data_IF_452199959120
#
_entry.id   IF_452199959120
#
_cell.length_a   1.000
_cell.length_b   1.000
_cell.length_c   1.000
_cell.angle_alpha   90.00
_cell.angle_beta   90.00
_cell.angle_gamma   90.00
#
_symmetry.space_group_name_H-M   'P 1'
#
loop_
_entity.id
_entity.type
_entity.pdbx_description
1 polymer ?
#
# COMPACT_ATOMS: atom_id res chain seq x y z
N UNK A 1 3.18 -17.84 -3.25
CA UNK A 1 2.65 -16.86 -1.74
C UNK A 1 3.42 -15.46 -1.84
N UNK A 2 4.53 -15.57 -2.15
CA UNK A 2 5.12 -13.90 -1.68
C UNK A 2 4.87 -13.13 -3.01
N UNK A 3 4.62 -13.98 -4.23
CA UNK A 3 4.23 -13.61 -5.47
C UNK A 3 2.95 -12.18 -5.65
N UNK A 4 1.82 -13.31 -4.77
CA UNK A 4 0.41 -12.53 -3.78
C UNK A 4 0.47 -10.58 -3.22
N UNK A 5 1.62 -11.02 -1.95
CA UNK A 5 1.87 -9.97 -1.55
C UNK A 5 2.77 -8.44 -2.16
N UNK A 6 3.87 -9.32 -3.04
CA UNK A 6 4.29 -8.46 -3.75
C UNK A 6 3.17 -7.93 -4.87
N UNK A 7 2.81 -8.31 -5.53
CA UNK A 7 1.09 -8.05 -6.27
C UNK A 7 0.31 -6.89 -5.88
N UNK A 8 -0.07 -7.39 -4.53
CA UNK A 8 -0.68 -6.71 -3.80
C UNK A 8 0.18 -5.22 -3.24
N UNK A 9 0.65 -5.13 -3.03
CA UNK A 9 1.79 -4.20 -2.35
C UNK A 9 2.31 -3.31 -3.60
N UNK A 10 2.42 -3.72 -4.80
CA UNK A 10 2.56 -3.12 -5.93
C UNK A 10 1.53 -2.52 -6.11
N UNK A 11 0.19 -3.29 -6.15
CA UNK A 11 -1.09 -2.51 -6.73
C UNK A 11 -1.26 -1.34 -5.39
N UNK A 12 -1.49 -1.38 -3.83
CA UNK A 12 -1.78 -0.64 -2.94
C UNK A 12 -0.73 0.95 -3.66
N UNK A 13 0.68 0.51 -3.75
CA UNK A 13 1.47 1.30 -4.46
C UNK A 13 1.48 2.28 -5.77
N UNK A 14 0.49 2.08 -6.61
CA UNK A 14 0.04 2.62 -7.68
C UNK A 14 -1.09 3.37 -7.48
N UNK A 15 -2.24 2.17 -6.34
CA UNK A 15 -3.43 3.39 -6.51
C UNK A 15 -3.15 4.28 -5.51
N UNK A 16 -2.53 4.30 -4.77
CA UNK A 16 -2.21 5.56 -3.30
C UNK A 16 -1.15 6.76 -4.19
N UNK A 17 -0.27 6.05 -5.47
CA UNK A 17 0.56 7.38 -6.35
C UNK A 17 -0.54 8.13 -6.84
N UNK A 18 -1.47 7.63 -7.28
CA UNK A 18 -2.44 8.49 -8.04
C UNK A 18 -3.07 9.35 -7.36
N UNK A 19 -3.78 8.41 -6.37
CA UNK A 19 -4.19 9.12 -5.33
C UNK A 19 -3.74 10.54 -4.75
N UNK A 20 -2.44 10.51 -4.56
CA UNK A 20 -1.58 11.64 -4.05
C UNK A 20 -1.58 12.55 -5.60
N UNK A 21 -1.23 12.17 -6.67
CA UNK A 21 -0.86 13.12 -7.68
C UNK A 21 -2.23 13.42 -7.62
N UNK A 22 -3.52 13.05 -7.59
CA UNK A 22 -4.80 13.99 -8.29
C UNK A 22 -5.20 14.80 -7.07
N UNK A 23 -5.31 14.38 -5.49
CA UNK A 23 -5.34 15.50 -4.50
C UNK A 23 -4.26 16.52 -4.85
N UNK A 24 -2.88 16.63 -5.19
CA UNK A 24 -2.06 17.48 -4.98
C UNK A 24 -2.13 18.73 -6.59
N UNK A 25 -3.31 17.88 -7.45
CA UNK A 25 -3.26 18.93 -8.41
C UNK A 25 -5.04 19.40 -8.36
N UNK A 26 -5.82 18.66 -7.99
CA UNK A 26 -6.82 18.86 -8.20
C UNK A 26 -7.51 19.91 -6.88
N UNK A 27 -8.38 20.96 -6.80
CA UNK A 27 -8.99 22.17 -6.25
C UNK A 27 -10.15 21.99 -6.02
N UNK A 28 -11.06 22.20 -4.68
CA UNK A 28 -12.43 22.18 -4.15
C UNK A 28 -11.70 22.74 -3.19
N UNK A 29 -13.63 23.71 -3.05
CA UNK A 29 -13.46 24.42 -1.90
C UNK A 29 -12.54 25.62 -1.38
N UNK A 30 -11.82 26.43 -2.31
CA UNK A 30 -10.97 27.22 -2.44
C UNK A 30 -9.51 26.62 -2.28
N UNK A 31 -9.42 25.58 -2.36
CA UNK A 31 -7.83 25.19 -2.53
C UNK A 31 -7.72 24.07 -2.64
N UNK A 32 -6.36 23.63 -3.18
CA UNK A 32 -6.02 21.83 -3.71
C UNK A 32 -6.24 20.93 -2.24
N UNK A 33 -6.75 19.59 -2.95
CA UNK A 33 -7.28 18.88 -1.95
C UNK A 33 -6.33 18.37 -1.09
N UNK A 34 -5.13 18.04 -1.61
CA UNK A 34 -3.93 18.04 -0.58
C UNK A 34 -3.92 19.12 0.79
N UNK A 35 -4.41 20.39 0.57
CA UNK A 35 -4.58 21.07 1.13
C UNK A 35 -5.64 21.17 2.72
N UNK A 36 -6.38 20.23 2.31
CA UNK A 36 -8.01 20.18 3.13
C UNK A 36 -7.40 19.08 4.46
N UNK A 37 -7.87 19.14 5.62
CA UNK A 37 -7.01 18.70 6.70
C UNK A 37 -7.93 17.13 6.54
N UNK A 38 -9.18 16.85 6.69
CA UNK A 38 -9.19 15.02 6.06
C UNK A 38 -8.67 14.60 5.27
N UNK A 39 -8.45 15.22 3.86
CA UNK A 39 -7.75 14.14 2.84
C UNK A 39 -6.75 13.96 2.64
N UNK A 40 -5.75 15.24 3.77
CA UNK A 40 -4.51 15.04 4.56
C UNK A 40 -4.32 13.46 5.41
N UNK A 41 -5.34 13.59 6.14
CA UNK A 41 -5.39 12.32 7.03
C UNK A 41 -5.86 11.06 6.09
N UNK A 42 -6.44 10.82 5.25
CA UNK A 42 -6.37 9.95 4.35
C UNK A 42 -5.67 9.60 4.01
N UNK A 43 -4.84 10.29 2.81
CA UNK A 43 -3.57 10.29 2.23
C UNK A 43 -2.84 9.59 2.80
N UNK A 44 -2.08 10.20 4.42
CA UNK A 44 -1.61 9.63 4.85
C UNK A 44 -1.26 8.49 5.35
N UNK A 45 -2.78 7.74 5.93
CA UNK A 45 -2.71 6.60 6.14
C UNK A 45 -2.86 5.83 4.76
N UNK A 46 -2.82 5.96 3.65
CA UNK A 46 -2.86 5.35 2.52
C UNK A 46 -1.18 4.92 1.99
N UNK A 47 -0.75 5.98 2.16
CA UNK A 47 0.75 6.51 2.05
C UNK A 47 1.54 5.54 3.06
N UNK A 48 1.15 5.28 4.56
CA UNK A 48 1.61 4.39 5.27
C UNK A 48 0.92 2.83 5.31
N UNK A 49 0.11 2.79 4.67
CA UNK A 49 -0.10 1.19 4.55
C UNK A 49 0.64 1.05 3.43
N UNK A 50 0.32 1.55 2.42
CA UNK A 50 1.20 1.02 1.44
C UNK A 50 2.93 0.98 1.34
N UNK A 51 3.26 2.17 2.18
CA UNK A 51 5.09 1.68 2.69
C UNK A 51 5.33 0.55 3.30
N UNK A 52 4.36 0.12 4.62
CA UNK A 52 4.32 -0.66 5.33
C UNK A 52 3.91 -2.33 4.25
N UNK A 53 3.33 -2.40 3.46
CA UNK A 53 3.09 -3.72 2.86
C UNK A 53 4.35 -3.63 2.02
N UNK A 54 4.99 -2.41 1.52
CA UNK A 54 5.65 -2.36 0.20
C UNK A 54 7.20 -3.14 1.14
N UNK A 55 7.74 -2.45 2.08
CA UNK A 55 8.79 -2.55 3.40
C UNK A 55 8.77 -4.34 4.23
N UNK A 56 7.32 -4.90 3.99
CA UNK A 56 7.25 -6.00 4.52
C UNK A 56 7.39 -7.35 3.21
N UNK A 57 6.96 -6.79 2.19
CA UNK A 57 7.45 -7.63 0.99
C UNK A 57 8.75 -7.82 0.51
N UNK A 58 9.67 -6.51 0.41
CA UNK A 58 10.79 -6.48 0.35
C UNK A 58 11.64 -7.72 1.37
N UNK A 59 11.76 -6.75 2.52
CA UNK A 59 12.30 -8.10 3.64
C UNK A 59 11.58 -9.58 3.05
N UNK A 60 10.36 -10.09 2.90
CA UNK A 60 10.33 -11.49 2.78
C UNK A 60 11.25 -11.85 1.25
N UNK A 61 11.64 -10.63 0.43
CA UNK A 61 12.18 -11.18 -0.82
C UNK A 61 13.76 -11.10 -0.47
N UNK A 62 14.25 -10.71 0.78
CA UNK A 62 15.67 -10.62 1.34
C UNK A 62 16.10 -11.76 2.31
N UNK A 63 14.93 -12.37 2.31
CA UNK A 63 14.89 -13.40 3.57
C UNK A 63 15.32 -14.34 2.56
N UNK A 64 14.05 -14.89 1.54
CA UNK A 64 14.18 -15.91 0.35
C UNK A 64 15.96 -16.08 -0.34
N UNK A 65 16.26 -15.19 -0.49
CA UNK A 65 17.79 -14.67 -0.89
C UNK A 65 18.65 -14.90 -0.14
N UNK A 66 18.58 -14.34 1.31
CA UNK A 66 19.75 -15.05 2.34
C UNK A 66 19.69 -16.50 2.54
N UNK A 67 18.91 -16.83 2.31
CA UNK A 67 18.43 -18.54 2.52
C UNK A 67 19.15 -19.66 3.64
N UNK A 68 19.17 -18.71 4.90
CA UNK A 68 20.05 -19.49 6.21
C UNK A 68 18.71 -20.01 6.93
N UNK A 69 19.06 -20.95 7.91
CA UNK A 69 18.31 -21.51 8.53
C UNK A 69 17.13 -20.52 9.37
N UNK A 70 17.82 -19.65 9.52
CA UNK A 70 16.82 -18.64 10.60
C UNK A 70 15.94 -18.18 9.71
N UNK A 71 16.44 -17.63 8.24
CA UNK A 71 15.51 -16.67 7.66
C UNK A 71 14.45 -18.05 6.82
N UNK A 72 14.34 -19.02 6.86
CA UNK A 72 13.66 -20.12 6.24
C UNK A 72 12.85 -20.51 7.67
N UNK A 73 13.21 -20.70 8.86
CA UNK A 73 12.33 -20.45 9.80
C UNK A 73 11.34 -19.17 9.66
N UNK A 74 12.10 -18.31 9.68
CA UNK A 74 11.07 -17.04 9.29
C UNK A 74 10.24 -16.96 8.44
N UNK A 75 10.55 -17.30 7.81
CA UNK A 75 9.74 -17.13 6.49
C UNK A 75 8.59 -18.35 5.84
N UNK A 76 8.32 -19.46 7.04
CA UNK A 76 7.58 -20.33 7.18
C UNK A 76 6.29 -20.04 8.05
N UNK A 77 6.59 -19.07 8.91
CA UNK A 77 5.78 -18.23 9.90
C UNK A 77 5.12 -16.42 9.30
N UNK A 78 6.50 -15.93 8.32
CA UNK A 78 5.72 -14.61 7.88
C UNK A 78 5.29 -14.26 6.68
N UNK A 79 5.42 -15.62 5.58
CA UNK A 79 5.05 -15.13 4.72
C UNK A 79 3.51 -15.46 4.57
N UNK A 80 2.70 -16.67 5.26
CA UNK A 80 1.72 -16.69 5.37
C UNK A 80 0.67 -15.75 6.34
N UNK A 81 1.33 -14.71 6.85
CA UNK A 81 1.02 -13.73 7.91
C UNK A 81 0.69 -12.46 7.08
N UNK A 82 1.60 -12.14 6.26
CA UNK A 82 2.13 -11.24 5.21
C UNK A 82 1.20 -11.47 3.90
N UNK A 83 0.91 -12.63 3.32
CA UNK A 83 0.15 -12.93 2.79
C UNK A 83 -1.50 -12.88 2.78
N UNK A 84 -1.78 -13.47 3.70
CA UNK A 84 -3.08 -13.13 4.84
C UNK A 84 -3.08 -11.71 4.46
N UNK A 85 -2.67 -10.76 5.25
CA UNK A 85 -2.59 -8.94 5.55
C UNK A 85 -2.62 -8.59 4.33
N UNK A 86 -1.47 -8.20 3.75
CA UNK A 86 -1.14 -7.29 2.64
C UNK A 86 -2.63 -7.75 1.29
N UNK A 87 -2.99 -9.06 1.36
CA UNK A 87 -3.55 -9.25 -0.03
C UNK A 87 -4.96 -9.15 0.36
N UNK A 88 -5.50 -8.56 1.71
CA UNK A 88 -6.97 -8.53 2.06
C UNK A 88 -6.94 -6.87 2.19
N UNK A 89 -5.50 -6.21 3.00
CA UNK A 89 -5.69 -4.62 2.56
C UNK A 89 -5.85 -3.77 1.48
N UNK A 90 -5.02 -4.35 -0.05
CA UNK A 90 -4.93 -4.33 -0.83
C UNK A 90 -6.24 -3.97 -1.86
N UNK A 91 -7.78 -4.59 -1.21
CA UNK A 91 -8.94 -4.06 -1.74
C UNK A 91 -9.52 -2.27 -1.35
N UNK A 92 -9.78 -2.32 0.52
CA UNK A 92 -10.13 -1.32 0.85
C UNK A 92 -8.66 0.56 0.47
N UNK A 93 -7.54 -0.46 0.27
CA UNK A 93 -6.74 0.82 0.12
C UNK A 93 -6.88 1.25 -1.12
N UNK A 94 -7.66 0.40 -2.79
CA UNK A 94 -7.94 0.47 -3.73
C UNK A 94 -8.80 1.29 -3.83
N UNK A 95 -9.72 0.97 -3.16
CA UNK A 95 -11.19 1.85 -2.92
C UNK A 95 -10.73 3.08 -2.44
N UNK A 96 -10.61 3.62 -1.36
CA UNK A 96 -10.28 4.23 -1.07
C UNK A 96 -9.72 5.64 -1.53
N UNK A 97 -8.41 5.23 -2.16
CA UNK A 97 -7.55 5.50 -3.40
C UNK A 97 -8.81 6.32 -4.78
N UNK A 98 -9.09 5.13 -5.42
CA UNK A 98 -10.54 5.59 -6.33
C UNK A 98 -11.42 6.69 -5.90
N UNK A 99 -11.80 6.36 -4.49
CA UNK A 99 -12.69 7.76 -4.04
C UNK A 99 -11.93 8.78 -3.77
N UNK A 100 -10.43 9.14 -3.70
CA UNK A 100 -10.13 10.30 -3.64
C UNK A 100 -9.79 10.94 -5.31
N UNK A 101 -10.19 10.19 -6.23
CA UNK A 101 -10.12 10.40 -8.18
C UNK A 101 -11.91 10.96 -8.10
N UNK A 102 -12.54 10.67 -7.25
CA UNK A 102 -14.02 10.86 -7.57
C UNK A 102 -14.68 10.10 -8.31
N UNK A 103 -15.58 10.89 -8.96
CA UNK A 103 -16.45 10.03 -10.12
C UNK A 103 -15.40 9.49 -11.52
N UNK A 104 -14.53 9.42 -11.39
CA UNK A 104 -13.39 9.46 -12.48
C UNK A 104 -12.76 8.34 -12.47
N UNK A 105 -12.49 7.80 -11.15
CA UNK A 105 -11.80 6.96 -10.12
C UNK A 105 -12.24 5.61 -11.00
#
# INVERSE_FOLDING_TARGET
>A
RLDCVLGSAATMRQATAQALHHAAHRSAFGGLLADKPLMRNVLADLAVESEAATTLALRLAAAYDDGSEAEQAFLRIAVPVAKYWVTKRCTAVAAEALECLGGNG
#
